data_IF_801253215253
#
_entry.id   IF_801253215253
#
_cell.length_a   1.000
_cell.length_b   1.000
_cell.length_c   1.000
_cell.angle_alpha   90.00
_cell.angle_beta   90.00
_cell.angle_gamma   90.00
#
_symmetry.space_group_name_H-M   'P 1'
#
loop_
_entity.id
_entity.type
_entity.pdbx_description
1 polymer ?
#
# COMPACT_ATOMS: atom_id res chain seq x y z
N UNK A 1 12.54 7.62 0.54
CA UNK A 1 11.45 7.91 1.40
C UNK A 1 10.43 8.76 0.88
N UNK A 2 9.10 8.30 0.49
CA UNK A 2 8.12 9.19 -0.80
C UNK A 2 7.64 10.00 -0.10
N UNK A 3 7.14 11.07 -0.73
CA UNK A 3 6.49 12.24 -0.28
C UNK A 3 5.18 11.82 0.04
N UNK A 4 4.56 12.64 1.25
CA UNK A 4 3.20 12.12 1.56
C UNK A 4 1.85 13.28 0.81
N UNK A 5 1.27 11.88 0.54
CA UNK A 5 0.34 12.81 -0.29
C UNK A 5 -1.14 13.36 0.97
N UNK A 6 -0.57 14.19 1.28
CA UNK A 6 -1.86 14.74 2.19
C UNK A 6 -3.17 14.73 2.02
N UNK A 7 -4.01 14.76 1.13
CA UNK A 7 -5.14 15.35 0.44
C UNK A 7 -5.56 13.47 0.77
N UNK A 8 -4.88 12.69 -0.12
CA UNK A 8 -5.09 10.77 0.17
C UNK A 8 -5.55 10.53 1.89
N UNK A 9 -4.29 10.80 2.61
CA UNK A 9 -4.78 10.63 3.67
C UNK A 9 -5.41 11.36 4.65
N UNK A 10 -6.21 11.91 3.98
CA UNK A 10 -7.04 13.13 4.76
C UNK A 10 -8.29 12.57 4.49
N UNK A 11 -8.24 11.67 2.96
CA UNK A 11 -9.91 10.82 2.72
C UNK A 11 -10.16 9.43 2.97
N UNK A 12 -8.86 8.67 2.67
CA UNK A 12 -8.53 7.32 3.20
C UNK A 12 -7.81 7.23 4.67
N UNK A 13 -8.32 7.50 5.44
CA UNK A 13 -7.63 6.87 6.77
C UNK A 13 -7.71 5.75 7.23
N UNK A 14 -6.56 4.81 7.53
CA UNK A 14 -6.69 3.42 8.23
C UNK A 14 -7.96 3.51 9.48
N UNK A 15 -9.06 2.58 9.08
CA UNK A 15 -10.25 2.55 10.37
C UNK A 15 -8.98 1.58 11.46
N UNK A 16 -9.54 2.11 12.58
CA UNK A 16 -8.71 1.99 13.87
C UNK A 16 -8.99 0.47 14.08
N UNK A 17 -10.32 -0.06 14.19
CA UNK A 17 -10.52 -1.64 14.15
C UNK A 17 -10.42 -2.40 12.39
N UNK A 18 -9.96 -2.26 11.50
CA UNK A 18 -9.50 -2.70 9.74
C UNK A 18 -9.79 -4.24 10.38
N UNK A 19 -9.97 -4.86 9.97
CA UNK A 19 -10.26 -6.06 9.45
C UNK A 19 -9.06 -6.79 8.29
N UNK A 20 -7.98 -7.71 8.37
CA UNK A 20 -7.27 -7.80 7.34
C UNK A 20 -7.61 -7.44 6.06
N UNK A 21 -8.66 -7.54 5.53
CA UNK A 21 -9.45 -7.29 4.03
C UNK A 21 -8.95 -6.19 3.77
N UNK A 22 -9.47 -5.40 5.04
CA UNK A 22 -9.81 -3.56 4.72
C UNK A 22 -8.47 -3.24 4.78
N UNK A 23 -7.47 -4.03 5.68
CA UNK A 23 -6.03 -3.29 5.78
C UNK A 23 -5.24 -3.66 4.74
N UNK A 24 -5.66 -4.61 4.27
CA UNK A 24 -4.98 -5.10 2.65
C UNK A 24 -5.24 -3.98 1.68
N UNK A 25 -6.81 -4.27 1.57
CA UNK A 25 -7.22 -2.70 0.66
C UNK A 25 -6.69 -1.67 0.84
N UNK A 26 -7.06 -1.34 2.25
CA UNK A 26 -6.13 0.32 2.33
C UNK A 26 -4.44 0.60 1.89
N UNK A 27 -3.29 -0.86 2.03
CA UNK A 27 -2.25 -0.76 1.98
C UNK A 27 -1.95 -0.46 0.45
N UNK A 28 -2.68 -1.53 -0.39
CA UNK A 28 -3.08 -1.44 -1.98
C UNK A 28 -3.04 0.40 -2.48
N UNK A 29 -4.21 0.41 -1.99
CA UNK A 29 -4.55 2.26 -2.13
C UNK A 29 -3.44 2.86 -2.32
N UNK A 30 -3.06 2.66 -0.73
CA UNK A 30 -1.80 4.03 -0.67
C UNK A 30 -0.56 3.64 -1.37
N UNK A 31 -0.11 2.20 -1.80
CA UNK A 31 1.26 1.74 -2.81
C UNK A 31 0.62 2.82 -3.88
N UNK A 32 -0.71 2.75 -4.14
CA UNK A 32 -0.68 3.23 -5.23
C UNK A 32 -0.86 4.78 -5.78
N UNK A 33 -1.22 5.60 -4.83
CA UNK A 33 -1.73 6.95 -4.61
C UNK A 33 -0.68 8.43 -4.07
N UNK A 34 0.10 7.20 -3.05
CA UNK A 34 0.81 8.29 -1.36
C UNK A 34 2.36 7.52 -1.70
N UNK A 35 2.27 6.28 -1.36
CA UNK A 35 3.73 5.49 -1.50
C UNK A 35 4.63 6.07 -0.33
N UNK A 36 4.17 6.74 0.40
CA UNK A 36 4.96 7.45 1.67
C UNK A 36 6.13 6.58 2.29
N UNK A 37 5.65 5.16 2.33
CA UNK A 37 6.53 4.13 3.30
C UNK A 37 6.20 2.76 1.84
N UNK A 38 7.52 2.37 2.38
CA UNK A 38 7.72 1.10 1.82
C UNK A 38 6.46 0.24 1.92
N UNK A 39 6.19 -1.11 1.08
CA UNK A 39 5.42 -2.04 1.25
C UNK A 39 6.77 -2.75 2.36
N UNK A 40 6.20 -3.73 3.32
CA UNK A 40 7.43 -4.32 3.73
C UNK A 40 6.97 -5.78 4.19
N UNK A 41 8.09 -6.67 4.26
CA UNK A 41 7.57 -8.18 3.91
C UNK A 41 5.66 -8.74 4.58
N UNK A 42 5.62 -8.18 5.73
CA UNK A 42 4.85 -8.60 6.13
C UNK A 42 3.53 -8.10 5.59
N UNK A 43 3.40 -6.41 5.12
CA UNK A 43 2.12 -5.82 4.22
C UNK A 43 1.93 -6.69 2.99
N UNK A 44 3.09 -7.10 2.01
CA UNK A 44 3.36 -7.67 0.90
C UNK A 44 2.62 -9.10 1.70
N UNK A 45 2.63 -9.72 2.49
CA UNK A 45 2.09 -11.04 2.50
C UNK A 45 1.00 -11.12 3.14
N UNK A 46 0.43 -10.08 3.97
CA UNK A 46 -1.00 -9.54 3.99
C UNK A 46 -1.49 -9.26 3.02
N UNK A 47 -1.08 -8.16 1.82
CA UNK A 47 -1.77 -8.18 0.41
C UNK A 47 -2.30 -9.57 -0.46
N UNK A 48 -0.84 -10.82 -0.39
CA UNK A 48 -0.96 -11.76 -1.17
C UNK A 48 -2.37 -12.72 -0.50
N UNK A 49 -1.84 -12.93 1.10
CA UNK A 49 -3.19 -13.62 1.78
C UNK A 49 -4.53 -13.09 1.51
N UNK A 50 -4.75 -11.85 1.33
CA UNK A 50 -5.80 -11.14 1.27
C UNK A 50 -6.41 -11.41 -0.38
N UNK A 51 -5.52 -12.18 -0.97
CA UNK A 51 -6.00 -12.16 -2.68
C UNK A 51 -5.54 -10.90 -3.37
N UNK A 52 -4.89 -9.91 -2.92
CA UNK A 52 -4.48 -8.69 -3.78
C UNK A 52 -2.67 -8.92 -4.33
N UNK A 53 -2.52 -8.03 -5.61
CA UNK A 53 -1.10 -8.81 -6.43
C UNK A 53 -0.30 -7.30 -5.38
N UNK A 54 0.75 -7.36 -5.43
CA UNK A 54 1.83 -6.43 -4.78
C UNK A 54 1.74 -5.38 -6.00
N UNK A 55 1.54 -4.31 -5.35
CA UNK A 55 1.53 -2.91 -6.48
C UNK A 55 2.79 -2.53 -6.39
N UNK A 56 3.64 -2.30 -7.66
CA UNK A 56 4.45 -2.22 -8.22
C UNK A 56 4.35 -0.55 -7.63
N UNK A 57 5.47 0.29 -6.74
CA UNK A 57 5.41 1.57 -7.22
C UNK A 57 5.77 2.12 -8.60
N UNK A 58 4.75 3.84 -9.09
CA UNK A 58 4.93 4.06 -10.15
C UNK A 58 6.48 5.11 -10.12
N UNK A 59 7.50 4.35 -9.23
CA UNK A 59 8.76 4.50 -9.66
C UNK A 59 10.32 3.54 -9.62
N UNK A 60 9.78 2.17 -9.52
CA UNK A 60 10.43 1.09 -9.56
C UNK A 60 9.62 0.42 -10.90
N UNK A 61 10.43 1.09 -11.97
CA UNK A 61 10.31 0.31 -13.38
C UNK A 61 11.50 -0.55 -13.41
N UNK A 62 11.74 -1.79 -13.26
CA UNK A 62 12.61 -2.94 -13.94
C UNK A 62 14.15 -2.68 -13.17
N UNK A 63 14.19 -3.68 -11.93
CA UNK A 63 14.83 -3.92 -11.89
C UNK A 63 15.01 -5.69 -12.24
N UNK A 64 15.07 -6.21 -13.59
CA UNK A 64 15.53 -7.46 -13.97
C UNK A 64 15.87 -7.15 -15.01
N UNK A 65 17.40 -6.84 -15.49
CA UNK A 65 18.14 -7.16 -16.23
C UNK A 65 18.32 -8.25 -16.19
#
# INVERSE_FOLDING_TARGET
MGKINSEWHREHRMPANATKKQRAAWHYEHAQHCGCRALTPTITSLLVSEGYEIPKRAGEISASG
#
